data_IF_306610659833
#
_entry.id   IF_306610659833
#
_cell.length_a   1.000
_cell.length_b   1.000
_cell.length_c   1.000
_cell.angle_alpha   90.00
_cell.angle_beta   90.00
_cell.angle_gamma   90.00
#
_symmetry.space_group_name_H-M   'P 1'
#
loop_
_entity.id
_entity.type
_entity.pdbx_description
1 polymer ?
#
# COMPACT_ATOMS: atom_id res chain seq x y z
N UNK A 1 -7.70 -29.86 -17.92
CA UNK A 1 -8.03 -28.70 -17.28
C UNK A 1 -7.08 -28.50 -16.05
N UNK A 2 -5.53 -27.73 -15.78
CA UNK A 2 -4.95 -28.32 -14.80
C UNK A 2 -5.27 -27.11 -14.46
N UNK A 3 -6.22 -26.73 -13.69
CA UNK A 3 -6.20 -25.16 -12.33
C UNK A 3 -5.41 -24.85 -12.26
N UNK A 4 -4.16 -23.91 -12.29
CA UNK A 4 -2.83 -23.07 -11.73
C UNK A 4 -3.99 -22.64 -10.35
N UNK A 5 -3.72 -22.91 -9.72
CA UNK A 5 -4.48 -22.44 -7.93
C UNK A 5 -3.18 -21.43 -7.90
N UNK A 6 -4.02 -19.76 -7.65
CA UNK A 6 -2.94 -19.01 -7.42
C UNK A 6 -2.89 -19.08 -5.78
N UNK A 7 -1.36 -19.44 -5.73
CA UNK A 7 -1.36 -19.48 -4.48
C UNK A 7 -1.66 -18.81 -3.09
N UNK A 8 -2.86 -19.04 -2.75
CA UNK A 8 -3.16 -18.40 -1.38
C UNK A 8 -2.28 -17.60 -0.86
N UNK A 9 -2.33 -16.72 -0.04
CA UNK A 9 -1.18 -15.84 0.99
C UNK A 9 -1.45 -16.85 2.20
N UNK A 10 0.02 -16.43 2.47
CA UNK A 10 -0.18 -17.27 4.32
C UNK A 10 -1.09 -16.67 4.51
N UNK A 11 -1.38 -16.90 5.85
CA UNK A 11 -2.40 -16.60 7.54
C UNK A 11 -1.38 -16.75 8.30
N UNK A 12 0.12 -16.51 8.02
CA UNK A 12 0.70 -16.47 9.79
C UNK A 12 1.18 -15.03 9.86
N UNK A 13 0.83 -14.63 11.04
CA UNK A 13 1.04 -13.52 11.55
C UNK A 13 2.75 -13.31 12.21
N UNK A 14 3.49 -12.92 11.60
CA UNK A 14 4.43 -12.50 12.77
C UNK A 14 4.14 -11.73 13.90
N UNK A 15 4.76 -12.34 14.97
CA UNK A 15 4.72 -11.59 16.23
C UNK A 15 5.38 -10.23 16.44
N UNK A 16 4.88 -9.92 16.77
CA UNK A 16 5.83 -8.35 17.28
C UNK A 16 7.28 -8.69 18.19
N UNK A 17 8.47 -8.44 17.75
CA UNK A 17 9.50 -8.62 18.76
C UNK A 17 9.92 -7.83 19.79
N UNK A 18 10.06 -7.97 21.10
CA UNK A 18 9.56 -7.07 22.28
C UNK A 18 11.04 -6.18 22.21
N UNK A 19 11.88 -5.92 21.36
CA UNK A 19 12.70 -5.19 21.01
C UNK A 19 12.18 -4.06 20.40
N UNK A 20 11.18 -4.07 19.30
CA UNK A 20 10.11 -2.81 19.00
C UNK A 20 9.49 -2.07 20.15
N UNK A 21 9.44 -2.35 21.56
CA UNK A 21 8.62 -2.24 22.37
C UNK A 21 9.39 -0.89 23.52
N UNK A 22 10.46 -0.83 22.97
CA UNK A 22 11.71 0.16 23.37
C UNK A 22 11.34 1.45 23.01
N UNK A 23 11.05 1.75 21.47
CA UNK A 23 10.67 2.73 20.62
C UNK A 23 9.74 2.78 20.23
N UNK A 24 8.61 1.81 20.14
CA UNK A 24 6.91 2.29 19.89
C UNK A 24 5.94 1.84 20.84
N UNK A 25 5.05 2.66 21.61
CA UNK A 25 3.84 2.32 21.84
C UNK A 25 3.33 1.84 20.83
N UNK A 26 2.62 0.43 20.83
CA UNK A 26 1.49 -0.19 20.03
C UNK A 26 0.15 -0.11 20.50
N UNK A 27 -0.53 0.34 19.38
CA UNK A 27 -1.99 0.41 19.97
C UNK A 27 -2.61 -0.12 18.75
N UNK A 28 -3.87 -0.01 19.26
CA UNK A 28 -5.04 -0.52 18.43
C UNK A 28 -6.58 0.57 18.21
N UNK A 29 -7.30 0.59 16.97
CA UNK A 29 -8.80 1.33 17.44
C UNK A 29 -9.62 1.13 16.37
N UNK A 30 -10.72 0.57 16.38
CA UNK A 30 -11.47 0.06 15.64
C UNK A 30 -12.01 1.64 14.94
N UNK A 31 -12.51 1.89 13.54
CA UNK A 31 -12.86 3.17 12.88
C UNK A 31 -14.07 2.62 12.10
N UNK A 32 -14.88 2.90 11.70
CA UNK A 32 -16.21 2.72 10.96
C UNK A 32 -16.72 3.55 10.06
N UNK A 33 -16.80 3.29 8.94
CA UNK A 33 -16.97 3.92 7.80
C UNK A 33 -18.69 4.44 7.36
N UNK A 34 -18.99 5.04 6.99
CA UNK A 34 -20.36 5.69 6.61
C UNK A 34 -21.10 4.87 6.17
N UNK A 35 -20.97 3.20 6.12
CA UNK A 35 -21.53 2.15 5.69
C UNK A 35 -21.80 0.85 6.44
N UNK A 36 -21.27 0.97 8.02
CA UNK A 36 -20.89 0.36 8.97
C UNK A 36 -19.76 -0.65 8.82
N UNK A 37 -19.36 -0.30 7.70
CA UNK A 37 -17.88 -1.12 7.52
C UNK A 37 -16.83 -0.84 8.30
N UNK A 38 -16.45 -2.09 9.36
CA UNK A 38 -15.20 -1.72 10.50
C UNK A 38 -13.78 -1.94 9.90
N UNK A 39 -13.32 -1.18 10.38
CA UNK A 39 -11.62 -1.49 9.99
C UNK A 39 -10.56 -1.54 11.46
N UNK A 40 -9.43 -2.49 11.46
CA UNK A 40 -8.72 -2.54 12.42
C UNK A 40 -7.48 -1.43 11.94
N UNK A 41 -7.45 -0.35 12.95
CA UNK A 41 -6.69 0.54 12.84
C UNK A 41 -5.06 0.73 13.70
N UNK A 42 -3.71 -0.27 12.96
CA UNK A 42 -2.54 -0.14 13.95
C UNK A 42 -1.70 0.81 14.13
N UNK A 43 -1.52 0.83 14.82
CA UNK A 43 -0.65 2.54 15.39
C UNK A 43 0.59 1.94 16.23
N UNK A 44 2.00 2.50 15.46
CA UNK A 44 2.85 2.26 16.56
C UNK A 44 3.18 3.80 16.29
N UNK A 45 3.38 4.50 17.70
CA UNK A 45 3.50 5.57 17.89
C UNK A 45 4.95 5.90 18.52
N UNK A 46 6.22 6.43 17.80
CA UNK A 46 7.36 6.47 18.72
C UNK A 46 7.47 7.01 20.08
N UNK A 47 8.11 6.75 21.18
CA UNK A 47 7.98 6.75 22.48
C UNK A 47 8.54 8.27 22.35
N UNK A 48 8.24 9.15 23.58
CA UNK A 48 9.21 10.39 23.86
C UNK A 48 8.73 11.40 23.14
N UNK A 49 8.08 11.31 22.04
CA UNK A 49 7.93 12.91 20.82
C UNK A 49 6.39 12.58 21.11
N UNK A 50 6.34 14.02 20.30
CA UNK A 50 4.94 14.61 20.40
C UNK A 50 5.22 15.21 18.74
N UNK A 51 5.73 15.36 17.76
CA UNK A 51 6.44 15.58 16.67
C UNK A 51 6.40 14.20 15.79
N UNK A 52 5.86 14.24 14.78
CA UNK A 52 5.93 12.81 13.81
C UNK A 52 6.76 14.06 12.07
N UNK A 53 7.86 14.19 12.19
CA UNK A 53 8.17 14.19 10.89
C UNK A 53 8.10 13.86 9.47
N UNK A 54 7.78 12.38 10.16
CA UNK A 54 7.52 11.44 8.63
C UNK A 54 6.02 10.40 9.35
N UNK A 55 5.27 10.17 8.75
CA UNK A 55 4.03 9.01 8.93
C UNK A 55 4.22 8.38 8.02
N UNK A 56 4.19 7.11 7.71
CA UNK A 56 4.17 6.06 7.66
C UNK A 56 2.45 5.30 7.33
N UNK A 57 1.75 5.02 6.39
CA UNK A 57 0.39 4.52 6.07
C UNK A 57 0.62 3.43 5.67
N UNK A 58 0.07 1.89 6.19
CA UNK A 58 0.14 1.21 5.19
C UNK A 58 -0.80 0.07 4.92
N UNK A 59 -1.12 -0.46 4.33
CA UNK A 59 -2.42 -1.14 3.59
C UNK A 59 -2.17 -3.06 4.15
N UNK A 60 -2.51 -3.95 4.55
CA UNK A 60 -2.58 -5.32 4.56
C UNK A 60 -1.91 -5.21 5.73
N UNK A 61 -2.47 -4.58 6.81
CA UNK A 61 -1.58 -4.72 8.25
C UNK A 61 -1.88 -5.77 9.57
N UNK A 62 -3.07 -6.38 9.23
CA UNK A 62 -2.99 -7.50 9.87
C UNK A 62 -1.91 -8.55 9.47
N UNK A 63 -1.59 -8.61 8.06
CA UNK A 63 -0.18 -9.55 8.14
C UNK A 63 1.31 -8.54 7.99
N UNK A 64 1.32 -7.22 7.41
CA UNK A 64 2.76 -6.50 7.62
C UNK A 64 3.15 -5.51 8.04
N UNK A 65 2.09 -5.38 9.59
CA UNK A 65 2.26 -4.27 10.41
C UNK A 65 3.96 -4.80 11.36
N UNK A 66 4.06 -5.81 12.03
CA UNK A 66 4.57 -6.91 12.57
C UNK A 66 6.02 -6.63 11.69
N UNK A 67 5.82 -6.99 10.44
CA UNK A 67 7.10 -7.46 9.93
C UNK A 67 7.92 -6.24 9.66
N UNK A 68 6.95 -4.67 9.42
CA UNK A 68 7.37 -3.51 9.40
C UNK A 68 8.29 -3.27 10.31
N UNK A 69 7.70 -3.55 11.46
CA UNK A 69 7.91 -3.10 12.91
C UNK A 69 9.54 -3.26 13.57
N UNK A 70 9.70 -4.83 13.29
CA UNK A 70 10.70 -5.72 13.85
C UNK A 70 11.78 -5.29 12.43
N UNK A 71 11.79 -5.05 12.05
CA UNK A 71 13.17 -3.79 11.26
C UNK A 71 13.70 -3.17 12.12
N UNK A 72 12.77 -1.88 12.97
CA UNK A 72 12.99 -1.58 13.77
C UNK A 72 13.67 -1.61 15.14
N UNK A 73 13.67 -3.13 15.35
CA UNK A 73 14.03 -3.63 16.49
C UNK A 73 15.27 -3.24 17.59
N UNK A 74 16.42 -3.27 16.62
CA UNK A 74 17.84 -2.84 16.67
C UNK A 74 18.04 -0.92 16.41
N UNK A 75 16.91 -0.56 16.07
CA UNK A 75 17.54 1.31 16.64
C UNK A 75 17.80 1.25 18.05
N UNK A 76 18.90 2.19 17.93
CA UNK A 76 19.08 2.52 19.46
C UNK A 76 18.81 4.08 19.88
N UNK A 77 17.81 4.88 18.44
CA UNK A 77 17.98 6.16 19.31
C UNK A 77 16.16 6.33 18.12
N UNK A 78 15.78 6.96 18.35
CA UNK A 78 14.15 7.93 18.12
C UNK A 78 14.05 8.70 16.98
N UNK A 79 15.70 9.00 16.92
CA UNK A 79 15.06 10.47 15.74
C UNK A 79 14.45 9.87 15.00
N UNK A 80 14.53 8.92 14.04
CA UNK A 80 14.32 9.30 12.57
C UNK A 80 12.75 8.01 12.55
N UNK A 81 12.45 7.56 13.74
CA UNK A 81 11.60 6.81 13.92
C UNK A 81 10.00 7.67 13.76
N UNK A 82 9.51 6.84 12.68
CA UNK A 82 8.36 7.57 11.96
C UNK A 82 6.57 7.11 12.73
N UNK A 83 5.72 7.52 12.53
CA UNK A 83 4.70 7.09 13.35
C UNK A 83 4.38 6.68 12.09
N UNK A 84 3.91 4.99 12.68
CA UNK A 84 3.08 4.29 11.28
C UNK A 84 1.72 3.65 12.00
N UNK A 85 0.96 4.25 10.96
CA UNK A 85 -0.72 3.59 10.73
C UNK A 85 -0.86 2.82 9.66
N UNK A 86 -0.81 1.34 10.61
CA UNK A 86 -1.70 0.43 9.31
C UNK A 86 -3.29 0.17 9.27
N UNK A 87 -3.39 0.07 8.19
CA UNK A 87 -5.13 -0.27 8.21
C UNK A 87 -5.02 -1.99 7.87
N UNK A 88 -6.01 -2.03 8.70
CA UNK A 88 -6.26 -3.67 8.12
C UNK A 88 -7.89 -4.19 8.77
N UNK A 89 -8.34 -5.13 9.16
CA UNK A 89 -9.45 -5.87 9.76
C UNK A 89 -9.69 -6.35 11.00
N UNK A 90 -10.42 -6.72 11.60
CA UNK A 90 -11.04 -6.59 12.77
C UNK A 90 -11.47 -8.50 12.35
N UNK A 91 -10.37 -9.39 12.39
CA UNK A 91 -9.98 -10.74 12.06
C UNK A 91 -8.71 -11.51 12.40
N UNK A 92 -8.58 -12.52 12.75
CA UNK A 92 -7.39 -12.89 13.34
C UNK A 92 -6.60 -13.54 12.00
N UNK A 93 -7.31 -13.49 10.52
CA UNK A 93 -6.69 -13.87 9.32
C UNK A 93 -5.59 -12.70 8.92
N UNK A 94 -4.00 -13.21 8.70
CA UNK A 94 -3.63 -12.27 8.30
C UNK A 94 -3.68 -11.75 6.53
N UNK A 95 -4.70 -12.63 5.94
CA UNK A 95 -5.46 -11.59 4.70
C UNK A 95 -6.79 -12.23 4.73
N UNK A 96 -7.37 -11.20 5.09
CA UNK A 96 -8.84 -11.70 4.95
C UNK A 96 -9.26 -11.06 3.35
N UNK A 97 -9.50 -12.20 2.42
CA UNK A 97 -8.68 -12.05 0.68
C UNK A 97 -10.23 -11.53 0.67
N UNK A 98 -11.26 -11.93 1.00
CA UNK A 98 -12.77 -11.55 0.33
C UNK A 98 -12.96 -9.63 0.79
N UNK A 99 -12.41 -9.19 1.94
CA UNK A 99 -12.78 -8.06 2.86
C UNK A 99 -11.65 -7.35 1.39
N UNK A 100 -10.29 -7.42 1.56
CA UNK A 100 -9.42 -6.92 0.79
C UNK A 100 -9.64 -6.84 -0.74
N UNK A 101 -9.94 -7.80 -1.42
CA UNK A 101 -10.01 -7.68 -2.49
C UNK A 101 -11.73 -6.46 -3.18
N UNK A 102 -12.43 -6.66 -1.89
CA UNK A 102 -13.83 -5.47 -2.24
C UNK A 102 -13.53 -4.59 -2.24
N UNK A 103 -12.41 -3.99 -0.96
CA UNK A 103 -12.01 -2.61 -0.46
C UNK A 103 -10.84 -2.33 -1.76
N UNK A 104 -10.11 -2.89 -1.69
CA UNK A 104 -8.70 -2.78 -2.15
C UNK A 104 -8.55 -2.53 -4.06
N UNK A 105 -9.96 -3.00 -4.38
CA UNK A 105 -10.15 -2.95 -6.36
C UNK A 105 -10.69 -2.34 -6.70
N UNK A 106 -10.54 -1.52 -7.71
CA UNK A 106 -11.77 -0.01 -8.54
C UNK A 106 -12.93 -0.61 -8.98
N UNK A 107 -13.64 -0.66 -9.32
CA UNK A 107 -15.06 -0.92 -10.12
C UNK A 107 -14.61 -1.64 -11.23
N UNK A 108 -15.08 -2.54 -11.70
CA UNK A 108 -14.62 -3.28 -13.06
C UNK A 108 -15.54 -4.50 -13.38
N UNK A 109 -16.04 -4.39 -15.25
CA UNK A 109 -16.82 -5.66 -15.50
C UNK A 109 -16.42 -6.66 -15.94
N UNK A 110 -17.26 -7.82 -15.10
CA UNK A 110 -16.81 -9.39 -15.97
C UNK A 110 -16.90 -10.03 -14.60
N UNK A 111 -17.46 -11.16 -14.83
CA UNK A 111 -17.77 -12.02 -13.24
C UNK A 111 -16.74 -12.09 -12.42
N UNK A 112 -15.05 -12.37 -13.38
CA UNK A 112 -13.83 -12.58 -12.92
C UNK A 112 -13.60 -11.38 -11.69
N UNK A 113 -14.70 -10.52 -11.24
CA UNK A 113 -14.19 -8.33 -11.08
C UNK A 113 -15.47 -8.65 -9.71
N UNK A 114 -16.41 -9.06 -9.96
CA UNK A 114 -17.59 -9.23 -8.99
C UNK A 114 -17.19 -9.20 -7.70
N UNK A 115 -16.60 -9.84 -7.06
CA UNK A 115 -15.83 -10.12 -5.33
C UNK A 115 -15.31 -8.66 -5.20
N UNK A 116 -15.04 -7.22 -6.14
CA UNK A 116 -14.10 -6.30 -5.84
C UNK A 116 -14.90 -5.02 -6.12
N UNK A 117 -13.97 -4.15 -6.27
CA UNK A 117 -15.51 -2.74 -6.80
C UNK A 117 -15.53 -1.37 -5.99
N UNK A 118 -14.93 -1.57 -4.87
CA UNK A 118 -15.24 -0.78 -3.76
C UNK A 118 -14.04 0.07 -3.14
N UNK A 119 -13.12 0.40 -4.68
CA UNK A 119 -11.87 0.69 -3.69
C UNK A 119 -12.11 2.94 -3.64
N UNK A 120 -13.49 3.22 -4.31
CA UNK A 120 -13.54 4.46 -3.88
C UNK A 120 -14.37 4.83 -2.60
N UNK A 121 -15.37 3.69 -2.21
CA UNK A 121 -16.06 3.67 -0.93
C UNK A 121 -14.65 3.53 0.65
N UNK A 122 -13.68 2.45 0.21
CA UNK A 122 -12.21 2.64 0.86
C UNK A 122 -11.41 3.90 1.37
N UNK A 123 -11.11 4.35 -0.39
CA UNK A 123 -10.39 5.50 -0.25
C UNK A 123 -11.47 7.28 0.49
N UNK A 124 -12.61 6.75 0.24
CA UNK A 124 -13.41 7.98 1.33
C UNK A 124 -13.30 7.85 2.57
N UNK A 125 -12.86 6.27 3.10
CA UNK A 125 -12.97 6.16 4.53
C UNK A 125 -11.54 6.57 5.12
N UNK A 126 -10.32 6.49 3.98
CA UNK A 126 -9.22 6.90 4.51
C UNK A 126 -9.15 8.34 4.61
N UNK A 127 -10.16 9.08 3.35
CA UNK A 127 -9.85 10.58 3.46
C UNK A 127 -10.70 10.93 4.48
N UNK A 128 -12.36 10.91 4.48
CA UNK A 128 -12.78 11.47 5.80
C UNK A 128 -12.89 10.82 7.31
N UNK A 129 -12.32 9.57 7.75
CA UNK A 129 -12.18 8.97 8.72
C UNK A 129 -10.99 9.01 9.38
N UNK A 130 -9.91 8.23 8.58
CA UNK A 130 -8.45 7.77 8.81
C UNK A 130 -7.69 8.59 8.90
N UNK A 131 -7.88 9.96 8.24
CA UNK A 131 -6.76 11.02 8.05
C UNK A 131 -7.61 12.23 9.04
N UNK A 132 -8.68 12.26 9.16
CA UNK A 132 -8.85 13.29 10.97
C UNK A 132 -8.81 12.88 12.12
N UNK A 133 -9.49 11.23 11.95
CA UNK A 133 -9.05 10.63 13.38
C UNK A 133 -7.16 10.59 13.52
N UNK A 134 -6.42 10.24 12.85
CA UNK A 134 -5.00 10.34 12.94
C UNK A 134 -4.55 11.66 13.20
N UNK A 135 -4.62 12.76 12.56
CA UNK A 135 -4.58 14.16 12.57
C UNK A 135 -5.06 14.60 14.25
N UNK A 136 -5.89 14.02 14.44
CA UNK A 136 -6.67 14.35 15.43
C UNK A 136 -5.52 14.23 16.85
N UNK A 137 -5.43 12.70 16.68
CA UNK A 137 -4.80 11.84 17.86
C UNK A 137 -2.83 12.39 17.79
N UNK A 138 -2.44 12.85 16.63
CA UNK A 138 -0.89 12.99 16.36
C UNK A 138 -0.48 13.56 15.76
N UNK A 139 -1.82 15.07 15.35
CA UNK A 139 -0.86 16.44 14.57
C UNK A 139 -0.14 15.77 13.51
N UNK A 140 -0.22 15.39 12.46
CA UNK A 140 0.16 15.06 11.39
C UNK A 140 -0.29 16.34 10.46
N UNK A 141 -0.57 17.63 10.30
CA UNK A 141 -0.44 18.39 9.15
C UNK A 141 0.44 18.39 8.51
N UNK A 142 1.57 18.76 9.16
CA UNK A 142 2.92 19.20 8.69
C UNK A 142 3.93 17.73 8.63
N UNK A 143 3.63 16.51 8.67
CA UNK A 143 4.12 15.06 8.14
C UNK A 143 4.37 14.88 6.78
N UNK A 144 5.51 14.66 6.69
CA UNK A 144 5.41 14.01 5.05
C UNK A 144 4.57 12.33 5.13
N UNK A 145 3.61 12.33 4.06
CA UNK A 145 3.19 11.16 4.34
C UNK A 145 3.71 10.03 3.38
N UNK A 146 4.01 8.90 3.70
CA UNK A 146 4.49 7.91 2.93
C UNK A 146 3.19 6.55 2.71
N UNK A 147 3.22 6.68 1.62
CA UNK A 147 2.16 5.43 1.69
C UNK A 147 2.59 3.98 0.81
N UNK A 148 2.00 2.93 1.75
CA UNK A 148 2.62 1.47 0.83
C UNK A 148 1.70 0.87 1.07
N UNK A 149 1.89 -0.15 0.10
CA UNK A 149 0.57 -1.28 -0.33
C UNK A 149 1.58 -2.27 -1.35
N UNK A 150 1.10 -3.10 -1.26
CA UNK A 150 1.65 -5.00 -2.13
C UNK A 150 0.49 -5.06 -2.70
N UNK A 151 0.62 -5.60 -4.12
CA UNK A 151 -0.51 -6.27 -4.67
C UNK A 151 -2.04 -5.72 -5.11
N UNK A 152 -3.21 -6.14 -4.55
CA UNK A 152 -4.19 -5.26 -4.69
C UNK A 152 -4.07 -3.56 -3.89
N UNK A 153 -2.96 -3.77 -2.71
CA UNK A 153 -2.85 -2.74 -2.05
C UNK A 153 -1.56 -1.86 -2.94
N UNK A 154 -1.15 -2.43 -3.64
CA UNK A 154 -0.04 -1.75 -4.66
C UNK A 154 -1.22 -1.19 -5.81
N UNK A 155 -2.31 -1.84 -6.36
CA UNK A 155 -3.26 -1.24 -7.02
C UNK A 155 -3.89 -0.35 -6.42
N UNK A 156 -4.48 -0.36 -5.30
CA UNK A 156 -5.13 0.56 -4.45
C UNK A 156 -4.28 1.91 -4.43
N UNK A 157 -3.02 1.66 -4.62
CA UNK A 157 -2.11 3.31 -4.40
C UNK A 157 -2.15 3.85 -5.58
N UNK A 158 -2.22 3.02 -6.98
CA UNK A 158 -2.24 3.48 -8.00
C UNK A 158 -3.93 4.27 -8.47
N UNK A 159 -4.97 3.87 -7.23
CA UNK A 159 -6.23 4.06 -7.65
C UNK A 159 -6.02 5.55 -6.64
N UNK A 160 -5.67 5.99 -5.39
CA UNK A 160 -5.27 7.04 -4.76
C UNK A 160 -4.06 7.97 -5.07
N UNK A 161 -3.37 7.70 -5.99
CA UNK A 161 -2.54 8.64 -6.46
C UNK A 161 -3.08 9.43 -7.60
N UNK A 162 -4.36 8.84 -8.16
CA UNK A 162 -5.22 9.00 -9.77
C UNK A 162 -6.19 9.92 -9.00
N UNK A 163 -6.37 9.73 -8.09
CA UNK A 163 -7.76 11.18 -6.94
C UNK A 163 -6.82 12.49 -7.02
N UNK A 164 -5.42 12.55 -7.08
CA UNK A 164 -4.59 13.51 -6.91
C UNK A 164 -5.20 14.70 -6.07
N UNK A 165 -5.79 14.32 -4.82
CA UNK A 165 -5.76 15.28 -3.72
C UNK A 165 -4.88 16.13 -2.74
N UNK A 166 -3.75 15.02 -2.97
CA UNK A 166 -2.06 15.50 -1.77
C UNK A 166 -2.63 15.48 -0.38
N UNK A 167 -3.18 14.15 -0.36
CA UNK A 167 -3.42 13.30 1.03
C UNK A 167 -2.07 12.71 0.91
N UNK A 168 -1.09 11.84 0.94
CA UNK A 168 -0.15 11.55 0.38
C UNK A 168 0.56 11.85 -0.18
N UNK A 169 2.00 12.19 0.60
CA UNK A 169 3.58 12.69 -0.01
C UNK A 169 4.34 11.73 -1.04
N UNK A 170 4.22 10.56 -0.89
CA UNK A 170 4.90 9.71 -1.76
C UNK A 170 4.42 8.09 -1.28
N UNK A 171 4.54 7.72 -2.31
CA UNK A 171 4.07 6.47 -2.63
C UNK A 171 5.13 4.98 -2.83
N UNK A 172 5.20 4.36 -1.69
CA UNK A 172 5.60 2.95 -2.03
C UNK A 172 5.11 1.55 -2.94
N UNK A 173 4.98 1.72 -4.05
CA UNK A 173 3.84 0.43 -4.74
C UNK A 173 4.57 -0.70 -4.93
N UNK A 174 4.14 -1.55 -4.36
CA UNK A 174 5.14 -2.92 -4.76
C UNK A 174 3.96 -3.90 -5.59
N UNK A 175 4.37 -4.56 -6.56
CA UNK A 175 4.01 -4.84 -7.23
C UNK A 175 2.69 -5.50 -7.21
N UNK A 176 2.19 -3.81 -7.92
CA UNK A 176 0.77 -3.69 -8.45
C UNK A 176 -0.14 -4.70 -8.95
N UNK A 177 -1.25 -5.05 -8.87
CA UNK A 177 -2.26 -5.76 -9.70
C UNK A 177 -2.84 -4.83 -10.55
N UNK A 178 -2.02 -4.63 -11.58
CA UNK A 178 -2.72 -3.84 -12.84
C UNK A 178 -3.77 -4.24 -13.82
N UNK A 179 -3.40 -5.73 -13.76
CA UNK A 179 -4.20 -6.73 -14.64
C UNK A 179 -6.12 -6.42 -14.30
N UNK A 180 -6.15 -6.13 -12.89
CA UNK A 180 -7.64 -5.90 -12.13
C UNK A 180 -8.42 -5.16 -13.36
N UNK A 181 -9.22 -5.55 -13.89
CA UNK A 181 -10.29 -4.55 -14.87
C UNK A 181 -9.86 -4.60 -16.17
N UNK A 182 -9.11 -5.26 -16.34
CA UNK A 182 -7.87 -5.40 -17.88
C UNK A 182 -6.97 -3.83 -17.56
N UNK A 183 -6.79 -3.67 -16.72
CA UNK A 183 -6.11 -2.36 -16.47
C UNK A 183 -6.46 -0.87 -16.38
N UNK A 184 -7.98 -1.27 -16.73
CA UNK A 184 -8.86 0.50 -17.13
C UNK A 184 -8.78 1.48 -16.22
N UNK A 185 -7.97 1.40 -15.20
CA UNK A 185 -8.05 2.58 -14.43
C UNK A 185 -6.96 3.34 -14.84
N UNK A 186 -6.11 2.22 -15.26
CA UNK A 186 -4.82 3.42 -15.56
C UNK A 186 -4.48 3.69 -17.22
N UNK A 187 -5.31 3.23 -17.86
CA UNK A 187 -5.80 3.39 -19.40
C UNK A 187 -6.88 4.45 -19.37
N UNK A 188 -7.60 4.55 -18.85
CA UNK A 188 -8.03 5.90 -18.87
C UNK A 188 -8.04 7.08 -17.88
N UNK A 189 -6.61 7.27 -17.13
CA UNK A 189 -6.26 7.99 -17.05
C UNK A 189 -5.44 8.74 -18.21
N UNK A 190 -5.12 8.15 -18.89
CA UNK A 190 -3.91 8.59 -20.27
C UNK A 190 -4.57 8.98 -21.13
N UNK A 191 -3.53 10.40 -21.61
CA UNK A 191 -3.78 10.70 -22.98
C UNK A 191 -3.04 10.10 -24.39
N UNK A 192 -3.63 11.40 -25.27
CA UNK A 192 -3.11 10.18 -27.04
C UNK A 192 -1.88 9.80 -26.79
N UNK A 193 -0.82 10.56 -26.24
CA UNK A 193 0.52 9.93 -26.02
C UNK A 193 1.09 9.23 -25.12
N UNK A 194 0.21 9.03 -24.09
CA UNK A 194 0.47 7.70 -23.34
C UNK A 194 0.70 8.66 -21.88
N UNK A 195 0.86 9.75 -21.54
CA UNK A 195 1.04 10.40 -20.32
C UNK A 195 -0.74 10.60 -19.66
N UNK A 196 0.18 10.54 -18.20
CA UNK A 196 -1.01 11.27 -17.55
C UNK A 196 -1.63 12.16 -17.83
N UNK A 197 -3.03 12.28 -18.05
CA UNK A 197 -3.72 13.60 -18.14
C UNK A 197 -4.02 14.56 -16.76
N UNK A 198 -3.07 14.13 -15.85
CA UNK A 198 -3.42 15.38 -14.12
C UNK A 198 -2.03 15.29 -14.02
N UNK A 199 -1.57 16.09 -13.48
CA UNK A 199 -0.33 16.68 -12.79
C UNK A 199 -0.51 15.98 -11.47
N UNK A 200 0.96 15.15 -10.92
CA UNK A 200 0.47 14.48 -9.72
C UNK A 200 1.02 15.27 -8.80
N UNK A 201 0.27 15.28 -7.28
CA UNK A 201 0.77 15.87 -6.27
C UNK A 201 1.83 15.38 -5.18
N UNK A 202 1.98 14.27 -5.89
CA UNK A 202 3.06 13.23 -5.04
C UNK A 202 4.44 13.76 -5.29
N UNK A 203 5.26 13.94 -4.48
CA UNK A 203 6.59 14.52 -4.52
C UNK A 203 7.22 13.13 -5.55
N UNK A 204 7.05 11.79 -4.64
CA UNK A 204 7.61 10.61 -4.97
C UNK A 204 7.22 9.19 -5.12
N UNK A 205 7.62 8.59 -6.02
CA UNK A 205 7.07 7.58 -6.23
C UNK A 205 8.08 6.44 -6.46
N UNK A 206 7.99 5.19 -5.51
CA UNK A 206 8.76 4.07 -5.61
C UNK A 206 8.08 3.09 -6.01
N UNK A 207 8.13 2.71 -7.32
CA UNK A 207 7.36 1.60 -7.92
C UNK A 207 8.54 0.09 -7.80
N UNK A 208 7.89 -1.05 -7.69
CA UNK A 208 8.35 -2.15 -7.20
C UNK A 208 8.11 -3.28 -7.78
N UNK A 209 8.72 -4.66 -8.05
CA UNK A 209 8.49 -5.59 -8.50
C UNK A 209 9.62 -6.93 -8.36
N UNK A 210 8.82 -7.76 -8.36
CA UNK A 210 9.98 -9.21 -8.26
C UNK A 210 9.96 -9.56 -9.69
N UNK A 211 11.09 -10.15 -9.75
CA UNK A 211 11.70 -10.71 -11.31
C UNK A 211 11.20 -11.74 -11.57
N UNK A 212 10.72 -12.71 -10.75
CA UNK A 212 9.84 -14.04 -10.99
C UNK A 212 8.59 -14.01 -11.11
N UNK A 213 7.64 -12.79 -10.96
CA UNK A 213 6.91 -12.89 -10.92
C UNK A 213 5.86 -13.41 -11.51
N UNK A 214 5.13 -14.33 -11.75
CA UNK A 214 4.20 -14.70 -12.69
C UNK A 214 2.96 -15.26 -12.62
N UNK A 215 2.16 -14.35 -12.97
CA UNK A 215 0.61 -14.49 -13.07
C UNK A 215 0.09 -15.25 -14.38
N UNK A 216 -0.07 -16.70 -14.57
CA UNK A 216 -0.03 -17.44 -15.22
C UNK A 216 -1.84 -17.04 -15.90
N UNK A 217 -2.15 -17.17 -16.96
CA UNK A 217 -3.24 -16.45 -17.65
C UNK A 217 -3.75 -15.18 -16.88
N UNK A 218 -3.76 -14.29 -16.19
CA UNK A 218 -4.17 -12.64 -16.11
C UNK A 218 -3.21 -12.02 -16.29
N UNK A 219 -1.62 -12.09 -16.67
CA UNK A 219 -0.96 -11.10 -17.27
C UNK A 219 -0.42 -10.83 -18.66
N UNK A 220 -1.20 -12.81 -19.40
CA UNK A 220 -0.81 -13.06 -20.80
C UNK A 220 -1.64 -12.26 -21.81
N UNK A 221 -2.53 -11.63 -21.59
CA UNK A 221 -3.52 -10.45 -22.10
C UNK A 221 -2.50 -9.53 -22.92
N UNK A 222 -2.65 -9.34 -24.12
CA UNK A 222 -1.83 -8.69 -24.95
C UNK A 222 -1.96 -6.78 -24.84
N UNK A 223 -3.08 -6.62 -23.51
CA UNK A 223 -3.49 -5.78 -23.52
C UNK A 223 -3.52 -4.99 -21.99
N UNK A 224 -2.86 -5.79 -20.95
CA UNK A 224 -2.93 -5.55 -19.60
C UNK A 224 -1.31 -5.01 -19.26
N UNK A 225 -1.48 -3.87 -18.80
CA UNK A 225 -0.48 -2.95 -18.09
C UNK A 225 0.04 -4.03 -17.22
N UNK A 226 1.76 -3.95 -17.14
CA UNK A 226 2.48 -4.30 -16.27
C UNK A 226 3.10 -3.22 -15.28
N UNK A 227 3.84 -3.38 -14.14
CA UNK A 227 4.78 -2.35 -13.18
C UNK A 227 5.77 -1.41 -14.57
N UNK A 228 6.65 -2.19 -15.31
CA UNK A 228 7.32 -1.83 -16.09
C UNK A 228 6.72 -0.56 -17.05
N UNK A 229 4.95 -0.60 -17.31
CA UNK A 229 4.68 0.17 -17.99
C UNK A 229 3.99 1.23 -17.71
N UNK A 230 3.84 1.34 -16.38
CA UNK A 230 3.69 2.45 -15.19
C UNK A 230 4.50 2.92 -15.14
N UNK A 231 5.97 2.37 -14.69
CA UNK A 231 7.53 3.02 -15.13
C UNK A 231 7.35 4.32 -16.02
N UNK A 232 7.12 3.70 -17.51
CA UNK A 232 7.43 4.19 -18.50
C UNK A 232 6.34 5.82 -18.54
N UNK A 233 5.13 5.28 -18.07
CA UNK A 233 3.85 6.26 -18.06
C UNK A 233 4.36 7.46 -16.98
N UNK A 234 5.25 7.05 -15.86
CA UNK A 234 5.38 8.48 -14.62
C UNK A 234 6.59 8.93 -15.54
N UNK A 235 7.79 8.47 -16.18
CA UNK A 235 8.27 8.86 -16.90
C UNK A 235 8.34 9.83 -18.28
N UNK A 236 7.03 9.55 -18.83
CA UNK A 236 6.44 10.20 -20.25
C UNK A 236 6.01 11.20 -19.47
N UNK A 237 5.36 11.35 -18.19
CA UNK A 237 4.61 12.20 -17.22
C UNK A 237 5.26 13.34 -16.69
N UNK A 238 6.56 13.03 -16.81
CA UNK A 238 7.78 13.91 -16.24
C UNK A 238 7.75 13.94 -14.03
N UNK A 239 7.27 12.82 -14.01
CA UNK A 239 6.73 12.50 -12.42
C UNK A 239 8.03 11.91 -11.58
N UNK A 240 8.63 12.22 -10.83
CA UNK A 240 10.17 11.71 -10.03
C UNK A 240 9.92 10.54 -9.53
N UNK A 241 10.07 9.80 -9.95
CA UNK A 241 10.30 7.88 -9.30
C UNK A 241 11.32 7.21 -9.44
N UNK A 242 11.34 6.04 -9.10
CA UNK A 242 12.24 4.89 -8.92
C UNK A 242 11.53 3.56 -9.14
N UNK A 243 11.98 3.15 -10.47
CA UNK A 243 11.72 1.62 -10.87
C UNK A 243 12.66 0.53 -9.95
N UNK A 244 12.49 -0.51 -9.33
CA UNK A 244 12.83 -1.67 -8.95
C UNK A 244 12.54 -2.69 -8.95
N UNK A 245 13.75 -3.93 -9.91
CA UNK A 245 13.00 -4.87 -9.75
C UNK A 245 13.97 -6.04 -8.82
N UNK A 246 13.43 -6.88 -7.90
CA UNK A 246 14.20 -7.56 -6.99
C UNK A 246 14.57 -8.99 -7.77
N UNK A 247 15.38 -8.43 -7.88
CA UNK A 247 16.53 -10.50 -8.63
C UNK A 247 15.79 -11.30 -8.02
N UNK A 248 15.55 -12.79 -8.66
CA UNK A 248 15.24 -13.89 -8.02
C UNK A 248 14.01 -13.50 -6.70
N UNK A 249 13.03 -12.96 -6.75
CA UNK A 249 12.29 -12.85 -6.02
C UNK A 249 10.58 -13.19 -6.71
N UNK A 250 9.53 -13.55 -6.26
CA UNK A 250 8.17 -13.65 -6.34
C UNK A 250 7.66 -12.52 -5.91
N UNK A 251 6.29 -12.69 -6.27
CA UNK A 251 5.15 -11.63 -5.76
C UNK A 251 5.02 -11.31 -3.94
N UNK A 252 5.39 -12.28 -3.39
CA UNK A 252 5.21 -12.37 -2.15
C UNK A 252 6.58 -11.95 -1.45
N UNK A 253 7.64 -12.58 -2.12
CA UNK A 253 8.86 -12.33 -1.22
C UNK A 253 9.82 -10.97 -1.70
N UNK A 254 8.94 -10.06 -2.27
CA UNK A 254 9.39 -8.50 -2.51
C UNK A 254 8.57 -7.73 -1.00
N UNK A 255 7.38 -8.10 -0.27
CA UNK A 255 7.44 -8.02 1.11
C UNK A 255 8.01 -7.05 2.29
N UNK A 256 9.16 -8.13 2.39
CA UNK A 256 9.94 -7.54 3.56
C UNK A 256 10.94 -7.09 3.01
N UNK A 257 11.66 -7.10 1.58
CA UNK A 257 12.40 -6.24 1.14
C UNK A 257 11.92 -5.15 0.74
N UNK A 258 11.12 -4.58 0.23
CA UNK A 258 10.38 -3.51 0.23
C UNK A 258 9.88 -2.50 1.38
N UNK A 259 9.84 -2.87 2.51
CA UNK A 259 9.68 -2.63 3.41
C UNK A 259 10.48 -1.94 4.21
N UNK A 260 12.23 -3.06 4.14
CA UNK A 260 13.38 -2.51 4.54
C UNK A 260 13.86 -1.63 3.74
N UNK A 261 13.46 -1.62 2.14
CA UNK A 261 13.97 -0.17 1.77
C UNK A 261 12.94 1.22 2.52
N UNK A 262 11.56 0.79 2.85
CA UNK A 262 10.98 1.80 3.37
C UNK A 262 11.63 2.58 4.43
N UNK A 263 12.17 1.78 5.57
CA UNK A 263 12.55 1.71 6.57
C UNK A 263 14.38 2.69 6.42
N UNK A 264 15.01 1.92 5.19
CA UNK A 264 16.24 2.68 4.71
C UNK A 264 15.42 4.25 4.62
N UNK A 265 14.34 4.40 3.79
CA UNK A 265 14.44 5.92 3.35
C UNK A 265 14.47 6.61 4.21
N UNK A 266 13.54 6.19 5.54
CA UNK A 266 12.97 7.10 6.34
C UNK A 266 14.62 7.57 7.47
N UNK A 267 15.69 6.73 7.50
CA UNK A 267 16.85 6.65 8.36
C UNK A 267 17.75 7.71 7.50
N UNK A 268 17.79 7.77 6.36
CA UNK A 268 18.27 9.15 5.67
C UNK A 268 18.04 10.29 5.42
#
# INVERSE_FOLDING_TARGET
MIGVASAKPTQYIEPIDEGVYRLFDVKYSILENAGGEIYKIFQAVPKNRNVYPKAIFMLDANAQFSVLLNLFKNFTSNDNVPLIIGVGYDTPLAYDTARRTKDLTPLAQGDEYEQGGKADKFYKFIKERLMPFVDKEYDIKNSEKIFYGHSFGGLFLVYSLLQNDGIFDEFFIASPSLWWGDSKILKEALDNDGKLKIRLKASFIRLSVGELEKRAGKTDKENILKAADLAEILKKSGVKYEFKIYEGQGHGDVIPLVLKDIVKHISE
#
